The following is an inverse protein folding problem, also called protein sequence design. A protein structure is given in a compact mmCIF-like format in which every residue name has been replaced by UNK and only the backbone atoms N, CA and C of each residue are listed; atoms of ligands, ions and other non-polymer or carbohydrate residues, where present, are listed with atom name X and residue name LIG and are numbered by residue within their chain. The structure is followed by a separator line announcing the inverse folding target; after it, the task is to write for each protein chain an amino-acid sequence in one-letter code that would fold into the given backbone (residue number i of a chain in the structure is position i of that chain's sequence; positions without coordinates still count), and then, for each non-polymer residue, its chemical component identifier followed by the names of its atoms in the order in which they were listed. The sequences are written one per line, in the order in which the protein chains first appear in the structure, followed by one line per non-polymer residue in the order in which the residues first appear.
data_IF_578036445069
#
_entry.id   IF_578036445069
#
_cell.length_a   1.000
_cell.length_b   1.000
_cell.length_c   1.000
_cell.angle_alpha   90.00
_cell.angle_beta   90.00
_cell.angle_gamma   90.00
#
_symmetry.space_group_name_H-M   'P 1'
#
loop_
_entity.id
_entity.type
_entity.pdbx_description
1 polymer ?
#
# COMPACT_ATOMS: atom_id res chain seq x y z
N UNK A 1 10.52 52.96 -10.62
CA UNK A 1 9.93 52.43 -10.02
C UNK A 1 8.40 52.11 -10.97
N UNK A 2 8.04 50.95 -11.51
CA UNK A 2 8.20 49.65 -10.24
C UNK A 2 7.98 48.56 -11.43
N UNK A 3 9.02 47.61 -11.06
CA UNK A 3 8.81 46.01 -11.65
C UNK A 3 7.10 45.64 -11.59
N UNK A 4 6.35 44.90 -12.52
CA UNK A 4 5.56 44.09 -12.45
C UNK A 4 6.38 42.49 -13.18
N UNK A 5 6.57 41.73 -12.43
CA UNK A 5 6.56 40.45 -12.34
C UNK A 5 5.55 39.82 -12.43
N UNK A 6 4.62 39.49 -13.35
CA UNK A 6 3.94 38.53 -13.83
C UNK A 6 4.34 37.04 -13.23
N UNK A 7 3.88 36.32 -11.75
CA UNK A 7 4.11 35.09 -11.57
C UNK A 7 3.22 34.47 -11.96
N UNK A 8 3.55 33.87 -13.34
CA UNK A 8 2.75 32.74 -13.98
C UNK A 8 2.97 31.30 -12.86
N UNK A 9 1.86 31.45 -11.92
CA UNK A 9 1.82 30.20 -11.03
C UNK A 9 1.04 29.11 -11.98
N UNK A 10 2.27 28.69 -12.66
CA UNK A 10 1.92 27.27 -13.16
C UNK A 10 1.39 26.27 -12.41
N UNK A 11 0.12 26.05 -12.30
CA UNK A 11 -1.02 25.30 -12.15
C UNK A 11 -0.39 23.75 -12.45
N UNK A 12 0.53 22.81 -11.78
CA UNK A 12 0.58 21.50 -12.12
C UNK A 12 -0.50 21.30 -11.66
N UNK A 13 -1.69 20.86 -12.60
CA UNK A 13 -2.55 19.87 -12.72
C UNK A 13 -1.65 18.99 -12.77
N UNK A 14 -1.52 18.27 -11.61
CA UNK A 14 -1.07 16.79 -11.60
C UNK A 14 -2.14 15.89 -11.96
N UNK A 15 -2.00 15.76 -13.08
CA UNK A 15 -2.81 14.87 -14.38
C UNK A 15 -2.60 13.49 -13.78
N UNK A 16 -3.25 12.92 -12.45
CA UNK A 16 -2.90 11.53 -11.97
C UNK A 16 -3.13 10.92 -13.06
N UNK A 17 -2.28 10.64 -13.71
CA UNK A 17 -1.94 9.30 -15.03
C UNK A 17 -2.85 8.24 -14.32
N UNK A 18 -4.22 7.78 -14.83
CA UNK A 18 -5.21 7.13 -14.32
C UNK A 18 -4.27 5.40 -14.48
N UNK A 19 -4.17 4.79 -12.74
CA UNK A 19 -3.47 4.16 -12.55
C UNK A 19 -3.93 2.32 -12.86
N UNK A 20 -3.14 1.94 -14.23
CA UNK A 20 -3.37 0.66 -14.47
C UNK A 20 -2.75 -0.29 -13.46
N UNK A 21 -3.37 -1.80 -13.64
CA UNK A 21 -2.94 -2.78 -12.61
C UNK A 21 -2.09 -3.22 -13.64
N UNK A 22 -1.61 -3.96 -12.93
CA UNK A 22 -0.13 -4.96 -13.13
C UNK A 22 -1.13 -5.79 -14.60
N UNK A 23 -0.26 -5.61 -15.70
CA UNK A 23 -1.08 -6.76 -17.00
C UNK A 23 -0.66 -8.29 -16.86
N UNK A 24 -1.74 -8.25 -17.06
CA UNK A 24 -1.60 -10.23 -16.83
C UNK A 24 -2.25 -10.34 -15.70
N UNK A 25 -2.28 -9.79 -14.82
CA UNK A 25 -2.55 -10.18 -13.26
C UNK A 25 -3.12 -11.54 -12.97
N UNK A 26 -2.25 -12.22 -12.40
CA UNK A 26 -3.12 -13.57 -11.27
C UNK A 26 -3.44 -13.57 -10.03
N UNK A 27 -4.59 -13.50 -9.74
CA UNK A 27 -4.49 -13.59 -8.18
C UNK A 27 -3.88 -14.88 -7.89
N UNK A 28 -3.89 -15.91 -8.37
CA UNK A 28 -2.98 -17.12 -7.67
C UNK A 28 -1.90 -17.43 -7.91
N UNK A 29 -0.76 -16.48 -8.72
CA UNK A 29 0.44 -16.22 -8.47
C UNK A 29 0.63 -15.31 -7.25
N UNK A 30 -0.34 -14.61 -7.07
CA UNK A 30 -0.20 -13.60 -6.07
C UNK A 30 -0.73 -13.76 -4.43
N UNK A 31 -1.10 -15.12 -4.59
CA UNK A 31 -1.48 -15.38 -3.62
C UNK A 31 -0.47 -15.93 -1.87
N UNK A 32 -0.43 -16.43 -0.72
CA UNK A 32 -0.24 -16.62 -0.10
C UNK A 32 0.49 -15.41 0.71
N UNK A 33 1.76 -15.57 1.72
CA UNK A 33 2.15 -14.50 2.33
C UNK A 33 3.07 -13.39 1.57
N UNK A 34 3.05 -12.18 2.06
CA UNK A 34 3.62 -11.26 2.14
C UNK A 34 3.98 -10.38 3.37
N UNK A 35 5.13 -9.44 3.26
CA UNK A 35 5.21 -8.57 4.18
C UNK A 35 5.36 -7.24 3.89
N UNK A 36 4.40 -6.48 4.32
CA UNK A 36 4.50 -4.67 3.95
C UNK A 36 5.79 -4.21 4.43
N UNK A 37 6.39 -3.72 3.83
CA UNK A 37 7.84 -3.24 3.62
C UNK A 37 8.05 -2.03 4.03
N UNK A 38 7.38 -1.32 3.18
CA UNK A 38 6.94 -0.06 3.21
C UNK A 38 5.70 0.32 3.19
N UNK A 39 5.58 2.05 3.56
CA UNK A 39 4.06 2.22 3.37
C UNK A 39 4.27 3.78 3.81
N UNK A 40 3.47 4.36 2.37
CA UNK A 40 3.25 5.72 1.71
C UNK A 40 1.89 6.36 2.14
N UNK A 41 1.46 6.96 3.56
CA UNK A 41 0.37 7.55 3.84
C UNK A 41 0.23 8.73 5.04
N UNK A 42 -0.18 9.72 4.46
CA UNK A 42 0.13 11.23 5.02
C UNK A 42 -1.59 11.76 5.24
N UNK A 43 -2.25 10.71 5.98
CA UNK A 43 -3.53 11.33 6.97
C UNK A 43 -2.67 12.05 8.25
N UNK A 44 -3.42 13.04 8.83
CA UNK A 44 -2.84 13.62 9.84
C UNK A 44 -2.72 12.99 11.07
N UNK A 45 -4.02 12.00 11.37
CA UNK A 45 -4.15 11.09 12.44
C UNK A 45 -3.74 9.81 12.04
N UNK A 46 -2.06 9.91 11.31
CA UNK A 46 -1.38 8.69 10.83
C UNK A 46 -0.30 9.03 11.22
N UNK A 47 0.43 10.67 10.91
CA UNK A 47 1.43 11.22 11.15
C UNK A 47 2.32 10.96 12.61
N UNK A 48 1.71 11.21 13.60
CA UNK A 48 2.37 10.93 14.93
C UNK A 48 2.63 9.76 15.48
N UNK A 49 1.91 8.52 14.45
CA UNK A 49 1.82 6.91 14.88
C UNK A 49 2.97 6.66 13.96
N UNK A 50 3.49 7.09 13.01
CA UNK A 50 4.37 6.69 11.87
C UNK A 50 5.79 5.92 13.02
N UNK A 51 6.20 6.09 14.17
CA UNK A 51 7.49 6.14 14.64
C UNK A 51 7.00 4.50 15.30
N UNK A 52 6.05 4.04 15.77
CA UNK A 52 5.34 2.90 15.90
C UNK A 52 5.30 2.01 14.78
N UNK A 53 4.99 2.35 13.88
CA UNK A 53 5.01 1.07 12.88
C UNK A 53 6.21 0.58 12.57
N UNK A 54 5.48 -0.75 12.37
CA UNK A 54 6.50 -1.87 12.25
C UNK A 54 6.03 -2.75 10.84
N UNK A 55 7.03 -3.33 10.00
CA UNK A 55 6.54 -3.87 9.03
C UNK A 55 5.99 -4.80 9.24
N UNK A 56 4.83 -5.65 8.57
CA UNK A 56 3.74 -6.19 9.09
C UNK A 56 3.46 -7.92 8.12
N UNK A 57 3.21 -8.87 8.50
CA UNK A 57 2.66 -9.71 7.44
C UNK A 57 1.53 -10.04 7.34
N UNK A 58 1.27 -10.54 6.01
CA UNK A 58 -0.34 -10.89 5.64
C UNK A 58 -0.27 -11.69 4.67
N UNK A 59 -1.41 -12.67 4.47
CA UNK A 59 -1.37 -13.75 3.59
C UNK A 59 -2.94 -13.44 2.88
N UNK A 60 -3.09 -13.77 1.67
CA UNK A 60 -3.91 -13.33 0.76
C UNK A 60 -4.24 -14.69 0.35
N UNK A 61 -5.53 -15.06 0.44
CA UNK A 61 -6.22 -16.33 0.01
C UNK A 61 -7.28 -15.92 -0.84
N UNK A 62 -7.04 -16.71 -2.09
CA UNK A 62 -8.08 -16.21 -3.44
C UNK A 62 -8.96 -16.98 -2.79
N UNK A 63 -10.83 -16.66 -3.44
CA UNK A 63 -11.84 -17.19 -3.43
C UNK A 63 -12.52 -17.78 -4.85
N UNK A 64 -13.33 -19.07 -4.76
CA UNK A 64 -13.73 -19.14 -5.99
C UNK A 64 -14.14 -18.65 -7.03
N UNK A 65 -15.06 -17.42 -6.63
CA UNK A 65 -15.80 -16.49 -7.18
C UNK A 65 -14.57 -15.50 -7.98
N UNK A 66 -13.43 -15.73 -7.36
CA UNK A 66 -12.42 -14.49 -7.90
C UNK A 66 -12.08 -13.48 -6.64
N UNK A 67 -12.38 -13.42 -5.60
CA UNK A 67 -12.22 -12.32 -4.46
C UNK A 67 -11.13 -13.14 -3.81
N UNK A 68 -10.79 -12.26 -2.50
CA UNK A 68 -9.45 -12.55 -2.11
C UNK A 68 -9.76 -12.06 -0.56
N UNK A 69 -9.46 -13.00 0.37
CA UNK A 69 -9.38 -12.26 2.02
C UNK A 69 -7.89 -12.04 2.22
N UNK A 70 -7.76 -11.16 3.12
CA UNK A 70 -6.55 -10.43 3.21
C UNK A 70 -6.39 -10.79 4.98
N UNK A 71 -5.34 -11.45 5.51
CA UNK A 71 -5.55 -11.39 7.05
C UNK A 71 -4.12 -11.09 7.12
N UNK A 72 -3.49 -9.95 7.53
CA UNK A 72 -2.73 -9.13 8.29
C UNK A 72 -2.45 -8.99 9.74
N UNK A 73 -1.00 -9.32 9.96
CA UNK A 73 -0.51 -9.58 11.34
C UNK A 73 -0.03 -7.95 11.67
N UNK A 74 -0.22 -7.03 12.73
CA UNK A 74 0.33 -6.21 12.57
C UNK A 74 0.89 -5.49 14.16
N UNK A 75 2.05 -5.20 14.91
CA UNK A 75 2.54 -5.31 16.01
C UNK A 75 2.11 -3.75 16.73
N UNK A 76 2.01 -3.60 17.88
CA UNK A 76 1.31 -2.62 18.88
C UNK A 76 2.10 -2.87 20.20
N UNK A 77 2.18 -1.39 20.64
CA UNK A 77 3.03 -1.82 22.29
C UNK A 77 2.06 -2.38 22.96
N UNK A 78 0.59 -3.11 22.26
CA UNK A 78 0.16 -4.02 23.60
C UNK A 78 0.38 -5.63 22.53
N UNK A 79 1.00 -5.77 21.97
CA UNK A 79 1.46 -7.39 21.46
C UNK A 79 0.70 -7.60 19.79
N UNK A 80 0.61 -8.68 19.38
CA UNK A 80 -0.09 -8.46 17.69
C UNK A 80 -1.58 -8.67 17.88
N UNK A 81 -1.90 -7.94 16.41
CA UNK A 81 -3.21 -7.86 16.31
C UNK A 81 -3.66 -8.10 14.91
N UNK A 82 -4.80 -9.13 14.58
CA UNK A 82 -4.98 -9.82 13.56
C UNK A 82 -6.63 -9.02 13.01
N UNK A 83 -6.08 -8.54 12.03
CA UNK A 83 -6.66 -7.75 11.04
C UNK A 83 -6.84 -8.03 9.62
N UNK A 84 -8.34 -8.57 9.52
CA UNK A 84 -9.31 -9.47 8.48
C UNK A 84 -9.69 -8.43 7.47
N UNK A 85 -9.56 -8.56 6.42
CA UNK A 85 -10.16 -8.46 5.01
C UNK A 85 -10.66 -9.13 3.77
N UNK A 86 -11.99 -8.46 3.75
CA UNK A 86 -12.61 -9.14 2.25
C UNK A 86 -12.60 -8.15 1.10
N UNK A 87 -11.85 -8.86 -0.02
CA UNK A 87 -11.38 -8.34 -1.21
C UNK A 87 -12.42 -8.40 -1.83
N UNK A 88 -13.30 -7.55 -2.57
CA UNK A 88 -14.56 -8.07 -3.94
C UNK A 88 -13.55 -7.97 -4.89
N UNK A 89 -13.61 -8.88 -5.99
CA UNK A 89 -13.42 -8.84 -7.47
C UNK A 89 -13.86 -7.09 -8.09
N UNK A 90 -13.13 -6.69 -8.82
CA UNK A 90 -13.91 -6.21 -10.06
C UNK A 90 -13.93 -6.87 -11.45
N UNK A 91 -14.03 -5.54 -12.22
CA UNK A 91 -14.10 -6.76 -13.81
C UNK A 91 -13.01 -6.24 -14.30
N UNK A 92 -12.06 -5.58 -13.58
CA UNK A 92 -10.41 -5.41 -14.06
C UNK A 92 -9.50 -6.29 -12.96
N UNK A 93 -8.78 -7.35 -13.91
CA UNK A 93 -7.85 -8.29 -13.01
C UNK A 93 -6.82 -7.13 -12.05
N UNK A 94 -6.57 -7.65 -11.25
CA UNK A 94 -5.37 -6.82 -10.38
C UNK A 94 -6.08 -5.51 -9.52
N UNK A 95 -7.19 -5.04 -9.75
CA UNK A 95 -8.30 -4.24 -9.24
C UNK A 95 -9.02 -4.70 -8.27
N UNK A 96 -9.71 -4.55 -7.04
CA UNK A 96 -10.27 -5.10 -5.74
C UNK A 96 -11.10 -3.66 -5.03
N UNK A 97 -12.29 -3.93 -4.61
CA UNK A 97 -12.71 -2.87 -3.27
C UNK A 97 -12.85 -3.87 -2.58
N UNK A 98 -12.92 -2.86 -1.40
CA UNK A 98 -12.95 -3.55 0.19
C UNK A 98 -13.98 -2.22 0.99
N UNK A 99 -14.54 -2.61 1.82
CA UNK A 99 -15.55 -1.85 3.07
C UNK A 99 -14.21 -1.36 4.11
N UNK A 100 -13.44 -0.08 4.20
CA UNK A 100 -12.52 0.27 5.35
C UNK A 100 -13.69 0.80 6.53
N UNK A 101 -13.52 -0.44 7.10
CA UNK A 101 -14.40 0.06 8.91
C UNK A 101 -13.68 1.27 9.67
N UNK A 102 -11.80 1.99 9.58
CA UNK A 102 -11.88 2.66 9.57
C UNK A 102 -12.40 4.52 9.07
N UNK A 103 -12.55 4.31 7.92
CA UNK A 103 -13.19 5.51 7.01
C UNK A 103 -14.36 5.28 6.72
N UNK A 104 -14.84 3.78 7.67
CA UNK A 104 -16.69 4.13 6.88
C UNK A 104 -16.91 3.72 5.38
N UNK A 105 -16.27 3.49 4.52
CA UNK A 105 -16.17 3.33 3.22
C UNK A 105 -16.02 2.45 2.54
N UNK A 106 -16.20 2.15 1.55
CA UNK A 106 -15.67 1.46 0.48
C UNK A 106 -14.56 2.25 -0.48
N UNK A 107 -13.34 1.12 -0.56
CA UNK A 107 -12.22 1.91 -0.96
C UNK A 107 -11.60 1.06 -2.20
N UNK A 108 -11.22 1.34 -3.56
CA UNK A 108 -10.57 0.87 -4.61
C UNK A 108 -9.06 0.39 -4.13
N UNK A 109 -8.25 -1.13 -4.54
CA UNK A 109 -7.50 -1.46 -4.43
C UNK A 109 -7.07 -1.56 -5.95
N UNK A 110 -5.53 -1.33 -5.98
CA UNK A 110 -5.38 -1.53 -7.27
C UNK A 110 -3.80 -1.89 -7.04
N UNK A 111 -3.56 -3.86 -7.80
CA UNK A 111 -1.80 -3.64 -7.59
C UNK A 111 -0.90 -3.15 -8.81
N UNK A 112 -0.84 -2.16 -8.62
CA UNK A 112 0.40 -1.40 -9.52
C UNK A 112 0.75 -2.35 -10.72
N UNK A 113 1.77 -3.02 -9.38
CA UNK A 113 2.41 -3.86 -10.19
C UNK A 113 3.26 -5.17 -9.47
N UNK A 114 3.40 -6.06 -10.16
CA UNK A 114 4.51 -7.30 -9.42
C UNK A 114 5.07 -8.13 -9.70
N UNK A 115 5.95 -8.77 -9.67
CA UNK A 115 6.47 -10.04 -10.62
C UNK A 115 6.73 -11.23 -9.34
N UNK A 116 4.99 -11.00 -8.76
CA UNK A 116 5.23 -12.46 -7.84
C UNK A 116 5.55 -12.96 -6.61
N UNK A 117 7.26 -13.30 -7.23
CA UNK A 117 8.00 -13.61 -6.40
C UNK A 117 9.06 -13.12 -5.47
N UNK A 118 8.76 -11.74 -5.55
CA UNK A 118 9.32 -10.88 -4.98
C UNK A 118 8.73 -9.65 -4.12
N UNK A 119 8.59 -9.12 -5.18
CA UNK A 119 7.73 -7.56 -4.37
C UNK A 119 6.27 -7.52 -5.40
N UNK A 120 5.67 -6.22 -4.62
CA UNK A 120 4.57 -5.88 -5.02
C UNK A 120 4.34 -4.51 -4.73
N UNK A 121 3.49 -3.78 -5.93
CA UNK A 121 3.18 -2.32 -5.21
C UNK A 121 2.14 -2.25 -5.30
N UNK A 122 1.47 -1.56 -4.35
CA UNK A 122 -0.58 -1.71 -4.06
C UNK A 122 -0.54 0.01 -3.89
N UNK A 123 -1.91 0.00 -4.82
CA UNK A 123 -2.32 1.66 -4.28
C UNK A 123 -3.39 1.36 -3.60
N UNK A 124 -4.04 2.00 -2.88
CA UNK A 124 -5.41 2.34 -2.15
C UNK A 124 -6.01 3.58 -2.62
N UNK A 125 -7.13 3.71 -2.54
CA UNK A 125 -8.02 4.78 -2.85
C UNK A 125 -7.48 5.51 -4.20
N UNK A 126 -7.38 5.28 -5.50
CA UNK A 126 -6.71 5.90 -6.74
C UNK A 126 -6.99 7.24 -6.82
N UNK A 127 -8.26 7.75 -6.69
CA UNK A 127 -8.23 8.70 -6.82
C UNK A 127 -7.90 10.10 -5.39
N UNK A 128 -6.14 10.82 -5.85
CA UNK A 128 -6.01 11.36 -4.46
C UNK A 128 -6.84 11.96 -3.48
N UNK A 129 -7.01 11.47 -2.15
CA UNK A 129 -7.28 11.95 -1.05
C UNK A 129 -6.44 11.72 -0.21
N UNK A 130 -5.69 12.91 0.81
CA UNK A 130 -4.74 12.84 1.43
C UNK A 130 -5.25 12.29 2.76
N UNK A 131 -6.48 11.71 3.09
CA UNK A 131 -6.39 11.16 4.48
C UNK A 131 -6.74 9.67 3.95
N UNK A 132 -7.12 9.10 2.57
CA UNK A 132 -7.65 8.24 2.11
C UNK A 132 -6.82 7.45 1.13
N UNK A 133 -5.73 8.05 0.28
CA UNK A 133 -4.87 7.53 -0.23
C UNK A 133 -3.35 6.81 0.51
N UNK A 134 -3.13 5.70 0.03
CA UNK A 134 -2.53 4.89 0.78
C UNK A 134 -1.23 4.17 -1.16
N UNK A 135 -0.27 3.89 -0.81
CA UNK A 135 1.21 3.30 -1.61
C UNK A 135 1.43 2.55 -0.07
N UNK A 136 1.24 1.09 -0.95
CA UNK A 136 2.09 -0.44 -0.26
C UNK A 136 3.17 -0.77 -0.63
N UNK A 137 4.46 -0.69 0.08
CA UNK A 137 5.42 -1.79 -0.61
C UNK A 137 5.36 -3.13 -0.04
N UNK A 138 4.93 -4.62 -0.51
CA UNK A 138 4.95 -5.81 -0.30
C UNK A 138 6.14 -6.73 -1.18
N UNK A 139 6.91 -7.28 0.17
CA UNK A 139 7.85 -8.27 -0.09
C UNK A 139 7.87 -9.43 0.06
N UNK A 140 7.94 -11.11 -0.49
CA UNK A 140 8.02 -11.83 0.11
C UNK A 140 8.83 -12.04 1.18
N UNK A 141 9.77 -11.19 1.25
CA UNK A 141 10.95 -11.38 2.30
C UNK A 141 10.81 -10.02 3.01
N UNK A 142 11.49 -9.86 4.52
CA UNK A 142 11.66 -8.36 5.20
C UNK A 142 12.91 -7.55 4.58
N UNK A 143 13.95 -9.16 3.65
CA UNK A 143 15.03 -7.50 3.32
C UNK A 143 15.12 -7.33 1.41
N UNK A 144 14.87 -6.03 1.34
CA UNK A 144 14.31 -5.53 0.07
C UNK A 144 15.49 -4.58 -0.41
N UNK A 145 15.57 -5.23 -1.70
CA UNK A 145 16.68 -4.48 -2.69
C UNK A 145 16.36 -2.96 -2.95
N UNK A 146 17.55 -2.41 -2.68
CA UNK A 146 17.43 -1.17 -2.68
C UNK A 146 16.66 0.07 -4.10
N UNK A 147 16.68 -1.14 -5.39
CA UNK A 147 16.49 -0.49 -6.18
C UNK A 147 14.29 -0.51 -6.09
N UNK A 148 13.84 -1.38 -5.81
CA UNK A 148 12.47 -1.64 -5.29
C UNK A 148 12.09 -0.37 -4.21
N UNK A 149 12.78 -0.60 -3.65
CA UNK A 149 12.83 0.39 -2.23
C UNK A 149 12.32 1.89 -3.21
N UNK A 150 13.51 2.24 -3.90
CA UNK A 150 13.49 3.09 -4.56
C UNK A 150 12.56 3.64 -5.98
N UNK A 151 11.89 2.68 -6.18
CA UNK A 151 11.06 2.00 -7.09
C UNK A 151 9.49 2.50 -6.60
N UNK A 152 9.48 2.49 -4.90
CA UNK A 152 8.22 2.67 -4.69
C UNK A 152 8.25 4.05 -3.60
N UNK A 153 9.57 4.39 -3.46
CA UNK A 153 9.42 5.78 -3.25
C UNK A 153 9.55 7.01 -4.40
N UNK A 154 9.33 6.64 -5.41
CA UNK A 154 9.38 7.25 -6.72
C UNK A 154 7.75 7.37 -7.06
N UNK A 155 7.44 5.96 -6.81
CA UNK A 155 5.79 6.07 -6.86
C UNK A 155 4.83 6.53 -6.07
N UNK A 156 5.44 6.66 -4.81
CA UNK A 156 4.60 7.20 -3.97
C UNK A 156 4.47 8.81 -4.45
N UNK A 157 6.04 9.59 -4.81
CA UNK A 157 6.07 10.78 -4.87
C UNK A 157 5.35 11.34 -6.14
N UNK A 158 5.60 10.28 -6.83
CA UNK A 158 4.42 10.34 -7.88
C UNK A 158 2.95 10.43 -8.08
N UNK A 159 2.08 10.26 -6.77
CA UNK A 159 0.87 10.64 -6.32
C UNK A 159 0.65 11.47 -5.26
N UNK A 160 1.72 12.65 -5.38
CA UNK A 160 1.55 13.07 -4.38
C UNK A 160 1.60 13.34 -2.99
N UNK A 161 1.98 12.03 -2.77
CA UNK A 161 2.49 11.87 -1.43
C UNK A 161 3.80 12.72 -1.13
N UNK A 162 3.95 13.32 0.54
CA UNK A 162 4.87 14.14 0.39
C UNK A 162 6.44 12.85 1.31
N UNK A 163 7.62 13.44 1.26
CA UNK A 163 8.68 12.50 1.50
C UNK A 163 8.58 12.21 2.82
N UNK A 164 8.09 12.88 3.83
CA UNK A 164 8.27 12.71 5.16
C UNK A 164 6.65 11.49 5.59
N UNK A 165 6.14 11.37 4.47
CA UNK A 165 5.00 10.32 4.44
C UNK A 165 5.53 8.71 4.06
N UNK A 166 6.31 8.61 3.59
CA UNK A 166 6.68 7.58 2.84
C UNK A 166 7.53 6.81 3.77
N UNK A 167 7.54 5.66 4.47
CA UNK A 167 8.24 5.16 5.42
C UNK A 167 8.61 3.53 5.11
N UNK A 168 9.87 3.54 5.35
CA UNK A 168 10.12 1.79 5.43
C UNK A 168 10.36 1.71 7.00
N UNK A 169 9.01 0.95 7.45
CA UNK A 169 9.34 0.44 8.86
C UNK A 169 10.33 -0.43 9.12
N UNK A 170 11.03 -0.67 10.49
CA UNK A 170 11.64 -1.95 10.69
C UNK A 170 11.26 -2.97 10.99
N UNK A 171 11.37 -4.31 10.82
CA UNK A 171 11.06 -5.46 11.20
C UNK A 171 10.11 -5.76 12.53
N UNK A 172 9.26 -6.43 12.40
CA UNK A 172 8.24 -6.60 14.14
C UNK A 172 9.43 -7.52 14.42
N UNK A 173 9.59 -7.81 15.83
CA UNK A 173 9.86 -8.65 16.32
C UNK A 173 8.88 -9.89 17.51
N UNK A 174 8.08 -9.27 17.13
CA UNK A 174 6.77 -9.48 18.51
C UNK A 174 5.13 -9.91 17.45
N UNK A 175 5.40 -9.70 16.24
CA UNK A 175 4.55 -10.72 15.55
C UNK A 175 4.69 -11.58 14.71
N UNK A 176 4.17 -12.84 14.07
CA UNK A 176 4.62 -13.98 13.66
C UNK A 176 5.62 -13.74 12.41
N UNK A 177 6.73 -14.34 12.77
CA UNK A 177 7.82 -14.29 11.84
C UNK A 177 7.93 -15.69 11.91
N UNK A 178 7.00 -16.19 10.74
CA UNK A 178 7.17 -18.04 10.20
C UNK A 178 7.54 -18.69 11.32
N UNK A 179 6.41 -19.26 11.66
CA UNK A 179 6.80 -20.73 12.54
C UNK A 179 5.52 -20.89 13.51
N UNK A 180 4.46 -20.40 13.98
CA UNK A 180 3.78 -20.93 14.81
C UNK A 180 2.59 -21.57 14.21
N UNK A 181 2.75 -22.27 13.47
CA UNK A 181 1.72 -23.39 12.72
C UNK A 181 2.53 -24.72 12.52
N UNK A 182 2.71 -25.54 13.58
CA UNK A 182 2.75 -26.59 13.87
C UNK A 182 2.39 -27.01 15.20
#
# INVERSE_FOLDING_TARGET
MTMTVAMVMLCMMMVHANVKPQKDFSLQKFAGKWYRVGVAYDSPRFVPFRRIIKASMGTITPLPNGNANLTMWEATSFGCVIKKYQYERTSVPGQFTYFSARHNMVKDITVVETNYTDYAMVLKHKVFNREYTQVALYARTLSVRPEVVQKFKTFALSRGLPRESILIPPPSENCPSSGSGR
#
